data_IF_521846301384
#
_entry.id   IF_521846301384
#
_cell.length_a   1.000
_cell.length_b   1.000
_cell.length_c   1.000
_cell.angle_alpha   90.00
_cell.angle_beta   90.00
_cell.angle_gamma   90.00
#
_symmetry.space_group_name_H-M   'P 1'
#
loop_
_entity.id
_entity.type
_entity.pdbx_description
1 polymer ?
#
# COMPACT_ATOMS: atom_id res chain seq x y z
N UNK A 1 0.43 -13.63 -0.57
CA UNK A 1 0.38 -12.29 -0.16
C UNK A 1 1.04 -12.66 1.10
N UNK A 2 2.30 -13.03 1.14
CA UNK A 2 2.83 -12.99 3.18
C UNK A 2 3.67 -11.99 3.14
N UNK A 3 4.14 -11.27 2.36
CA UNK A 3 5.60 -10.39 2.07
C UNK A 3 4.55 -8.93 1.94
N UNK A 4 3.46 -8.84 1.18
CA UNK A 4 2.89 -7.86 0.84
C UNK A 4 1.59 -7.21 2.39
N UNK A 5 1.27 -8.70 2.82
CA UNK A 5 1.01 -8.44 4.58
C UNK A 5 1.34 -7.98 5.37
N UNK A 6 2.59 -8.35 5.75
CA UNK A 6 4.09 -8.08 6.68
C UNK A 6 4.17 -6.72 6.27
N UNK A 7 4.38 -6.02 4.78
CA UNK A 7 5.05 -4.58 4.86
C UNK A 7 3.68 -4.00 4.67
N UNK A 8 2.71 -4.45 4.59
CA UNK A 8 1.32 -3.56 4.69
C UNK A 8 1.50 -3.36 6.42
N UNK A 9 1.25 -4.77 7.45
CA UNK A 9 1.47 -4.14 9.04
C UNK A 9 2.24 -3.47 9.45
N UNK A 10 3.91 -3.63 8.58
CA UNK A 10 4.82 -2.78 9.49
C UNK A 10 4.42 -1.05 8.47
N UNK A 11 3.84 -1.04 7.80
CA UNK A 11 3.23 0.51 7.30
C UNK A 11 2.16 1.02 7.56
N UNK A 12 1.31 -0.17 8.20
CA UNK A 12 -0.04 0.37 8.89
C UNK A 12 0.08 1.03 10.74
N UNK A 13 1.18 -0.03 11.14
CA UNK A 13 2.01 0.09 12.37
C UNK A 13 2.76 1.87 12.28
N UNK A 14 3.56 1.93 11.48
CA UNK A 14 4.04 3.21 11.48
C UNK A 14 2.85 4.67 11.05
N UNK A 15 1.96 4.32 10.07
CA UNK A 15 0.93 5.39 10.19
C UNK A 15 0.24 5.37 11.38
N UNK A 16 0.17 4.35 12.35
CA UNK A 16 -0.52 5.26 13.50
C UNK A 16 -0.02 5.03 14.57
N UNK A 17 1.68 4.62 14.60
CA UNK A 17 2.66 5.62 15.43
C UNK A 17 2.60 6.94 15.32
N UNK A 18 2.69 7.89 14.05
CA UNK A 18 2.71 9.15 13.66
C UNK A 18 1.41 9.50 13.99
N UNK A 19 0.27 8.93 14.04
CA UNK A 19 -0.94 9.48 14.44
C UNK A 19 -1.26 9.58 15.68
N UNK A 20 -0.61 8.56 16.66
CA UNK A 20 -0.26 8.64 17.86
C UNK A 20 0.43 8.94 18.83
N UNK A 21 1.63 9.65 18.61
CA UNK A 21 2.73 9.64 18.59
C UNK A 21 3.71 10.95 18.15
N UNK A 22 2.94 11.16 17.19
CA UNK A 22 3.91 12.36 15.65
C UNK A 22 4.41 11.91 15.55
N UNK A 23 5.11 12.45 14.09
CA UNK A 23 5.84 12.09 12.78
C UNK A 23 7.32 12.28 13.72
N UNK A 24 7.70 12.90 14.15
CA UNK A 24 9.21 12.87 15.06
C UNK A 24 9.55 11.68 15.89
N UNK A 25 8.52 11.64 16.57
CA UNK A 25 8.90 9.76 17.56
C UNK A 25 8.62 8.84 16.31
N UNK A 26 7.86 9.23 15.74
CA UNK A 26 7.51 7.44 14.83
C UNK A 26 8.88 7.26 14.20
N UNK A 27 9.50 8.38 13.74
CA UNK A 27 10.78 8.48 12.98
C UNK A 27 11.75 7.92 13.85
N UNK A 28 12.20 8.29 15.25
CA UNK A 28 13.43 7.79 15.66
C UNK A 28 13.07 6.30 15.90
N UNK A 29 11.55 6.10 16.87
CA UNK A 29 11.39 4.91 17.33
C UNK A 29 11.35 3.89 16.34
N UNK A 30 10.85 3.87 14.63
CA UNK A 30 10.76 3.17 13.73
C UNK A 30 12.20 2.93 13.06
N UNK A 31 12.58 4.21 12.78
CA UNK A 31 14.27 4.39 11.28
C UNK A 31 15.24 4.68 12.46
N UNK A 32 15.51 4.80 13.97
CA UNK A 32 16.47 6.03 14.34
C UNK A 32 17.32 6.60 13.87
N UNK A 33 16.30 7.14 13.24
CA UNK A 33 16.66 8.15 12.16
C UNK A 33 16.33 9.86 12.39
N UNK A 34 16.87 10.20 13.11
CA UNK A 34 16.55 11.86 13.55
C UNK A 34 16.74 13.19 12.75
N UNK A 35 17.35 12.83 11.87
CA UNK A 35 18.23 13.30 10.46
C UNK A 35 16.87 13.63 9.45
N UNK A 36 15.35 12.87 9.43
CA UNK A 36 14.36 12.61 8.69
C UNK A 36 13.48 13.55 9.30
N UNK A 37 13.68 14.24 10.27
CA UNK A 37 12.73 15.29 10.57
C UNK A 37 12.75 16.69 9.72
N UNK A 38 11.79 17.33 9.43
CA UNK A 38 11.39 18.25 8.67
C UNK A 38 11.55 17.85 6.87
N UNK A 39 11.79 17.12 6.42
CA UNK A 39 12.45 16.58 5.59
C UNK A 39 10.81 16.10 4.55
N UNK A 40 10.89 16.27 3.37
CA UNK A 40 10.07 16.04 2.34
C UNK A 40 9.24 14.65 2.24
N UNK A 41 8.11 14.19 2.39
CA UNK A 41 7.42 13.11 2.83
C UNK A 41 7.96 11.79 2.19
N UNK A 42 8.16 12.46 0.61
CA UNK A 42 8.85 11.22 -0.49
C UNK A 42 9.74 10.60 -0.07
N UNK A 43 11.08 11.87 0.55
CA UNK A 43 12.18 11.01 0.82
C UNK A 43 12.20 10.37 2.19
N UNK A 44 11.40 10.63 3.09
CA UNK A 44 10.86 10.01 4.21
C UNK A 44 10.51 8.74 4.23
N UNK A 45 9.30 8.66 3.04
CA UNK A 45 8.89 7.50 2.42
C UNK A 45 9.78 6.44 1.80
N UNK A 46 10.50 6.48 1.31
CA UNK A 46 11.55 6.51 0.25
C UNK A 46 12.28 5.40 1.30
N UNK A 47 13.04 6.08 2.09
CA UNK A 47 14.01 5.77 3.77
C UNK A 47 13.09 4.50 4.27
N UNK A 48 11.78 4.79 4.48
CA UNK A 48 10.79 3.91 5.33
C UNK A 48 10.57 2.31 4.27
N UNK A 49 10.51 2.76 2.69
CA UNK A 49 10.57 1.14 2.37
C UNK A 49 11.78 0.62 2.12
N UNK A 50 12.80 0.78 2.44
CA UNK A 50 14.04 0.26 2.32
C UNK A 50 13.99 -0.32 3.87
N UNK A 51 13.57 0.01 4.92
CA UNK A 51 13.49 -0.31 5.54
C UNK A 51 12.05 -1.62 5.84
N UNK A 52 10.88 -1.69 5.45
CA UNK A 52 10.07 -2.25 6.05
C UNK A 52 9.79 -3.65 4.45
N UNK A 53 10.50 -2.95 3.69
CA UNK A 53 10.53 -4.38 2.68
C UNK A 53 11.56 -4.97 2.05
N UNK A 54 11.45 -6.68 2.58
CA UNK A 54 12.29 -7.39 2.43
C UNK A 54 13.73 -6.95 1.47
N UNK A 55 14.50 -7.67 0.91
CA UNK A 55 15.45 -8.15 -0.23
C UNK A 55 15.11 -8.46 -1.16
N UNK A 56 13.58 -8.74 -1.37
CA UNK A 56 13.40 -9.19 -2.44
C UNK A 56 13.86 -10.74 -3.04
N UNK A 57 13.23 -10.92 -4.36
CA UNK A 57 13.47 -12.75 -4.64
C UNK A 57 12.46 -13.29 -4.99
N UNK A 58 11.26 -13.41 -3.84
CA UNK A 58 10.17 -13.75 -4.02
C UNK A 58 9.19 -12.29 -5.46
N UNK A 59 8.11 -13.05 -5.89
CA UNK A 59 6.87 -12.76 -6.19
C UNK A 59 6.41 -11.22 -5.51
N UNK A 60 6.08 -11.92 -4.07
CA UNK A 60 5.32 -11.21 -3.56
C UNK A 60 6.24 -10.41 -2.69
N UNK A 61 7.11 -10.66 -2.74
CA UNK A 61 8.28 -9.00 -1.80
C UNK A 61 8.28 -8.10 -2.99
N UNK A 62 8.39 -9.12 -4.06
CA UNK A 62 8.99 -7.38 -5.14
C UNK A 62 6.79 -7.06 -5.68
N UNK A 63 6.22 -7.78 -5.56
CA UNK A 63 4.98 -6.83 -5.64
C UNK A 63 4.71 -5.87 -4.64
N UNK A 64 5.00 -6.21 -3.31
CA UNK A 64 5.06 -5.45 -1.96
C UNK A 64 5.70 -4.01 -2.08
N UNK A 65 7.14 -4.22 -2.48
CA UNK A 65 8.21 -3.31 -3.51
C UNK A 65 7.77 -2.62 -4.19
N UNK A 66 7.42 -2.71 -5.34
CA UNK A 66 6.96 -2.30 -6.23
C UNK A 66 5.77 -1.30 -6.03
N UNK A 67 4.35 -1.90 -5.54
CA UNK A 67 3.62 -1.54 -4.97
C UNK A 67 3.86 0.15 -3.94
N UNK A 68 4.53 -0.16 -3.02
CA UNK A 68 4.98 0.91 -2.15
C UNK A 68 5.62 2.25 -2.81
N UNK A 69 6.24 1.49 -4.00
CA UNK A 69 7.13 2.70 -4.66
C UNK A 69 6.08 3.47 -5.55
N UNK A 70 5.31 2.65 -6.22
CA UNK A 70 4.01 3.34 -7.09
C UNK A 70 3.31 4.56 -6.36
N UNK A 71 2.98 3.74 -4.88
CA UNK A 71 2.24 4.77 -3.83
C UNK A 71 2.94 5.52 -3.70
N UNK A 72 4.17 5.96 -3.22
CA UNK A 72 5.09 7.29 -3.15
C UNK A 72 5.07 8.47 -4.38
N UNK A 73 5.01 7.62 -5.64
CA UNK A 73 4.74 8.31 -6.92
C UNK A 73 3.94 8.88 -6.81
N UNK A 74 2.65 8.89 -7.01
CA UNK A 74 0.89 9.27 -6.72
C UNK A 74 1.32 10.01 -5.88
N UNK A 75 2.09 10.03 -4.65
CA UNK A 75 2.08 11.04 -3.37
C UNK A 75 2.86 12.33 -3.92
N UNK A 76 3.98 11.77 -4.39
CA UNK A 76 4.61 12.58 -5.04
C UNK A 76 3.79 13.78 -6.14
N UNK A 77 3.35 13.43 -7.30
CA UNK A 77 2.64 13.96 -8.16
C UNK A 77 1.66 15.22 -7.43
N UNK A 78 0.77 14.91 -6.01
CA UNK A 78 0.03 15.49 -4.94
C UNK A 78 0.45 16.48 -4.36
N UNK A 79 2.34 16.56 -4.10
CA UNK A 79 2.97 17.57 -3.73
C UNK A 79 2.37 17.98 -2.36
N UNK A 80 2.72 16.85 -1.57
CA UNK A 80 2.23 16.66 -0.03
C UNK A 80 3.07 17.39 0.94
N UNK A 81 4.25 18.24 0.25
CA UNK A 81 5.09 18.80 1.41
C UNK A 81 5.99 17.86 2.44
N UNK A 82 6.00 18.59 3.46
CA UNK A 82 7.38 17.84 4.71
C UNK A 82 6.07 16.38 4.75
N UNK A 83 7.15 16.00 5.64
CA UNK A 83 6.62 14.43 6.31
C UNK A 83 5.78 14.81 7.52
N UNK A 84 5.84 15.84 8.65
CA UNK A 84 5.36 16.17 9.40
C UNK A 84 4.48 16.89 9.55
N UNK A 85 3.83 17.52 8.60
CA UNK A 85 2.40 18.44 8.37
C UNK A 85 1.76 17.42 7.33
N UNK A 86 1.94 15.98 7.50
CA UNK A 86 1.11 15.46 6.83
C UNK A 86 -0.13 14.73 7.24
N UNK A 87 -1.55 15.23 6.88
CA UNK A 87 -2.89 15.08 8.08
C UNK A 87 -2.66 13.34 8.20
N UNK A 88 -3.68 13.20 8.79
CA UNK A 88 -3.96 11.33 9.15
C UNK A 88 -4.71 10.89 7.80
N UNK A 89 -5.72 11.88 7.10
CA UNK A 89 -6.40 11.23 6.03
C UNK A 89 -5.10 11.26 4.77
N UNK A 90 -4.04 11.95 4.78
CA UNK A 90 -3.05 11.58 3.69
C UNK A 90 -2.67 10.76 4.00
N UNK A 91 -1.78 9.88 5.21
CA UNK A 91 -1.09 8.71 5.79
C UNK A 91 -2.25 7.72 5.80
N UNK A 92 -3.86 8.19 5.82
CA UNK A 92 -4.41 6.72 5.54
C UNK A 92 -4.62 6.33 4.09
N UNK A 93 -5.00 7.55 3.29
CA UNK A 93 -4.58 7.59 1.49
C UNK A 93 -3.63 6.67 1.23
N UNK A 94 -1.94 7.35 1.64
CA UNK A 94 -0.80 6.85 1.69
C UNK A 94 -1.33 5.10 1.76
N UNK A 95 -1.27 4.45 2.94
CA UNK A 95 -1.87 3.15 3.27
C UNK A 95 -2.43 2.64 2.26
N UNK A 96 -3.88 3.01 1.90
CA UNK A 96 -4.69 2.61 0.92
C UNK A 96 -4.11 2.35 -0.36
N UNK A 97 -3.17 3.36 -0.68
CA UNK A 97 -2.92 3.52 -2.16
C UNK A 97 -2.16 2.33 -2.03
N UNK A 98 -1.06 1.87 -1.29
CA UNK A 98 -0.29 0.63 -1.41
C UNK A 98 -1.36 -0.44 -1.35
N UNK A 99 -1.92 -0.35 -0.34
CA UNK A 99 -3.35 -1.85 -0.61
C UNK A 99 -3.76 -1.62 -2.34
N UNK A 100 -4.63 -0.91 -2.81
CA UNK A 100 -4.61 -1.12 -3.73
C UNK A 100 -3.66 -1.09 -5.43
N UNK A 101 -2.58 -0.94 -4.83
CA UNK A 101 -1.44 -0.86 -6.16
C UNK A 101 -0.65 -2.87 -5.20
N UNK A 102 -0.83 -3.41 -4.64
CA UNK A 102 -0.21 -4.73 -3.95
C UNK A 102 -1.85 -5.99 -4.73
N UNK A 103 -3.13 -5.25 -4.41
CA UNK A 103 -3.78 -5.79 -4.86
C UNK A 103 -3.68 -5.83 -6.61
N UNK A 104 -3.61 -4.80 -7.24
CA UNK A 104 -3.59 -4.96 -8.70
C UNK A 104 -2.04 -5.63 -8.97
N UNK A 105 -1.36 -5.50 -8.44
CA UNK A 105 0.10 -5.93 -9.73
C UNK A 105 0.00 -7.40 -8.96
N UNK A 106 -0.67 -7.77 -7.77
CA UNK A 106 -1.40 -9.69 -7.45
C UNK A 106 -2.20 -9.91 -8.73
N UNK A 107 -3.15 -9.36 -9.16
CA UNK A 107 -4.32 -9.98 -10.45
C UNK A 107 -3.41 -9.80 -11.51
N UNK A 108 -2.59 -8.64 -11.82
CA UNK A 108 -1.39 -8.82 -12.75
C UNK A 108 -0.92 -9.63 -13.27
N UNK A 109 0.09 -10.18 -12.11
CA UNK A 109 0.64 -11.33 -11.97
C UNK A 109 -0.17 -12.43 -12.00
N UNK A 110 -0.66 -12.71 -11.52
CA UNK A 110 -1.94 -14.05 -11.94
C UNK A 110 -2.58 -14.28 -13.57
N UNK A 111 -3.04 -13.35 -13.98
CA UNK A 111 -3.32 -12.85 -15.41
C UNK A 111 -2.19 -13.78 -16.11
N UNK A 112 -0.69 -12.44 -16.06
CA UNK A 112 0.80 -13.32 -16.85
C UNK A 112 0.77 -14.07 -17.18
N UNK A 113 0.67 -14.89 -15.32
CA UNK A 113 0.98 -16.38 -15.83
C UNK A 113 0.00 -17.28 -16.08
N UNK A 114 -1.38 -17.15 -16.66
CA UNK A 114 -2.26 -17.75 -17.15
C UNK A 114 -2.62 -17.12 -18.28
N UNK A 115 -1.71 -16.15 -19.05
CA UNK A 115 -2.65 -15.46 -20.25
C UNK A 115 -1.78 -16.26 -21.15
N UNK A 116 -2.50 -16.91 -22.57
CA UNK A 116 -2.09 -17.39 -23.29
C UNK A 116 -2.20 -16.40 -24.66
N UNK A 117 -2.60 -15.47 -24.27
CA UNK A 117 -3.02 -14.70 -25.83
C UNK A 117 -2.38 -13.18 -25.24
N UNK A 118 -1.01 -12.58 -25.66
CA UNK A 118 -0.53 -11.57 -25.43
C UNK A 118 -1.05 -10.26 -26.26
N UNK A 119 -1.36 -9.39 -25.46
CA UNK A 119 -2.03 -8.17 -26.22
C UNK A 119 -1.23 -7.26 -27.43
N UNK A 120 -2.07 -7.05 -28.38
CA UNK A 120 -0.99 -6.89 -29.77
C UNK A 120 -0.03 -5.48 -29.49
N UNK A 121 -0.50 -4.64 -28.91
CA UNK A 121 0.38 -3.67 -28.23
C UNK A 121 0.31 -2.91 -27.06
N UNK A 122 1.40 -1.98 -26.65
CA UNK A 122 1.55 -1.42 -25.40
C UNK A 122 0.12 -0.21 -24.91
N UNK A 123 -0.44 -0.16 -26.05
CA UNK A 123 -1.48 0.75 -25.47
C UNK A 123 -2.91 0.32 -25.00
N UNK A 124 -2.61 -0.92 -25.21
CA UNK A 124 -3.75 -2.05 -24.78
C UNK A 124 -3.38 -2.93 -23.09
N UNK A 125 -2.34 -2.83 -23.31
CA UNK A 125 -1.65 -3.21 -21.73
C UNK A 125 -2.05 -1.88 -21.16
N UNK A 126 -2.06 -0.88 -21.51
CA UNK A 126 -1.94 0.50 -20.54
C UNK A 126 -3.66 0.98 -20.31
N UNK A 127 -4.09 0.48 -21.49
CA UNK A 127 -5.56 0.23 -21.14
C UNK A 127 -6.32 -0.20 -19.85
N UNK A 128 -5.67 -1.93 -20.00
CA UNK A 128 -6.39 -2.86 -19.14
C UNK A 128 -5.48 -2.45 -18.15
N UNK A 129 -4.50 -2.43 -17.52
CA UNK A 129 -4.04 -1.27 -16.21
C UNK A 129 -4.89 -0.31 -15.27
N UNK A 130 -5.28 0.49 -16.63
CA UNK A 130 -6.31 1.93 -16.12
C UNK A 130 -7.43 1.17 -15.41
N UNK A 131 -7.71 0.80 -16.11
CA UNK A 131 -9.35 0.13 -15.88
C UNK A 131 -9.34 -1.10 -14.90
N UNK A 132 -8.12 -2.00 -14.66
CA UNK A 132 -8.24 -2.83 -13.33
C UNK A 132 -7.38 -1.88 -12.04
N UNK A 133 -6.44 -0.79 -12.11
CA UNK A 133 -6.74 0.28 -11.18
C UNK A 133 -7.90 1.01 -10.35
N UNK A 134 -8.56 1.57 -11.57
CA UNK A 134 -9.65 2.26 -11.35
C UNK A 134 -10.50 1.41 -10.38
N UNK A 135 -10.56 -0.05 -10.99
CA UNK A 135 -12.09 -1.14 -10.65
C UNK A 135 -11.45 -1.09 -9.57
N UNK A 136 -10.30 -2.26 -9.31
CA UNK A 136 -9.13 -1.80 -7.67
C UNK A 136 -9.39 -0.84 -6.75
N UNK A 137 -9.28 0.33 -7.07
CA UNK A 137 -9.45 1.50 -6.54
C UNK A 137 -10.85 1.68 -5.50
N UNK A 138 -11.39 1.70 -6.48
CA UNK A 138 -13.17 2.05 -5.96
C UNK A 138 -13.88 1.05 -5.55
N UNK A 139 -13.51 -0.33 -5.56
CA UNK A 139 -13.33 -1.49 -4.75
C UNK A 139 -13.22 -1.18 -3.21
N UNK A 140 -11.59 -1.00 -3.01
CA UNK A 140 -10.88 -1.19 -1.91
C UNK A 140 -11.37 0.43 -1.06
N UNK A 141 -11.42 1.40 -1.43
CA UNK A 141 -11.44 2.91 -0.88
C UNK A 141 -13.33 2.94 -0.43
N UNK A 142 -13.99 2.27 -0.98
CA UNK A 142 -15.61 2.39 -0.49
C UNK A 142 -15.84 1.40 0.20
N UNK A 143 -14.87 0.44 0.62
CA UNK A 143 -14.96 -0.11 1.53
C UNK A 143 -14.39 -0.46 2.64
N UNK A 144 -12.72 -0.21 2.86
CA UNK A 144 -11.44 -0.50 3.79
C UNK A 144 -11.45 1.07 4.84
N UNK A 145 -11.73 2.00 4.28
CA UNK A 145 -11.98 3.53 5.12
C UNK A 145 -12.36 2.83 6.32
N UNK A 146 -13.58 2.10 6.17
CA UNK A 146 -14.10 2.04 8.01
C UNK A 146 -13.07 1.21 8.94
N UNK A 147 -12.08 0.57 8.16
CA UNK A 147 -11.34 -0.27 8.92
C UNK A 147 -9.67 0.75 9.62
N UNK A 148 -10.11 1.77 8.83
CA UNK A 148 -8.97 2.51 9.85
C UNK A 148 -9.77 3.50 10.96
N UNK A 149 -10.78 3.43 11.17
CA UNK A 149 -11.53 4.31 12.37
C UNK A 149 -11.11 3.99 13.21
N UNK A 150 -9.93 4.71 14.22
CA UNK A 150 -9.84 4.94 15.54
C UNK A 150 -8.50 3.96 15.27
N UNK A 151 -7.77 3.73 14.36
CA UNK A 151 -5.88 2.94 14.31
C UNK A 151 -5.64 3.49 15.45
N UNK A 152 -4.93 4.74 15.90
CA UNK A 152 -4.32 5.20 16.92
C UNK A 152 -4.39 4.66 17.97
N UNK A 153 -5.53 3.80 18.25
CA UNK A 153 -5.80 3.36 19.98
C UNK A 153 -5.56 1.60 19.87
N UNK A 154 -5.33 1.56 18.19
CA UNK A 154 -5.20 -0.30 18.08
C UNK A 154 -3.79 -0.91 18.87
N UNK A 155 -3.58 -1.60 19.55
CA UNK A 155 -2.50 -2.32 19.54
C UNK A 155 -1.68 -3.28 18.65
N UNK A 156 -0.37 -3.43 18.50
CA UNK A 156 0.17 -4.34 17.09
C UNK A 156 -0.81 -5.39 16.35
N UNK A 157 -0.95 -6.04 17.44
CA UNK A 157 -1.39 -7.41 17.01
C UNK A 157 -2.75 -7.07 16.70
N UNK A 158 -4.05 -6.45 17.40
CA UNK A 158 -5.21 -5.66 16.27
C UNK A 158 -4.75 -4.61 14.63
N UNK A 159 -3.37 -4.59 14.77
CA UNK A 159 -2.89 -3.91 13.55
C UNK A 159 -2.68 -4.50 12.21
N UNK A 160 -1.93 -5.70 12.97
CA UNK A 160 -2.01 -7.13 11.56
C UNK A 160 -3.03 -7.42 11.45
N UNK A 161 -4.13 -8.03 12.72
CA UNK A 161 -5.72 -8.31 12.27
C UNK A 161 -6.46 -7.33 11.40
N UNK A 162 -6.39 -5.82 11.33
CA UNK A 162 -6.48 -5.28 10.63
C UNK A 162 -6.29 -5.06 8.71
N UNK A 163 -5.07 -5.49 8.69
CA UNK A 163 -4.32 -5.37 7.61
C UNK A 163 -4.65 -7.36 6.88
N UNK A 164 -5.24 -7.73 7.36
CA UNK A 164 -5.42 -9.67 6.97
C UNK A 164 -6.79 -9.10 6.64
N UNK A 165 -7.98 -8.32 7.13
CA UNK A 165 -8.99 -7.96 7.37
C UNK A 165 -9.24 -7.52 5.66
N UNK A 166 -8.01 -6.31 5.45
CA UNK A 166 -8.13 -5.52 4.58
C UNK A 166 -7.88 -5.99 3.30
N UNK A 167 -6.99 -6.89 3.25
CA UNK A 167 -6.87 -8.06 2.21
C UNK A 167 -7.37 -8.54 1.72
N UNK A 168 -8.69 -9.20 2.75
CA UNK A 168 -9.11 -10.72 2.54
C UNK A 168 -10.55 -10.10 1.41
N UNK A 169 -10.83 -8.72 2.44
CA UNK A 169 -11.99 -8.15 1.82
C UNK A 169 -11.86 -7.59 0.35
N UNK A 170 -10.87 -7.09 0.48
CA UNK A 170 -9.81 -6.41 -1.04
C UNK A 170 -10.04 -7.46 -2.31
N UNK A 171 -9.32 -8.42 -1.57
CA UNK A 171 -9.34 -10.45 -2.57
C UNK A 171 -10.98 -10.66 -2.88
N UNK A 172 -11.71 -10.76 -1.72
CA UNK A 172 -13.61 -10.92 -2.33
C UNK A 172 -13.82 -10.02 -3.02
N UNK A 173 -13.78 -8.47 -2.64
CA UNK A 173 -14.53 -7.68 -3.79
C UNK A 173 -13.81 -7.86 -4.98
N UNK A 174 -12.46 -8.40 -5.55
CA UNK A 174 -11.97 -8.53 -6.89
C UNK A 174 -12.92 -9.82 -7.52
N UNK A 175 -12.68 -10.81 -6.64
CA UNK A 175 -12.98 -12.43 -7.10
C UNK A 175 -14.35 -12.14 -7.16
N UNK A 176 -15.77 -11.60 -6.59
CA UNK A 176 -16.83 -12.20 -6.44
C UNK A 176 -17.31 -10.85 -7.56
N UNK A 177 -16.35 -9.66 -8.22
CA UNK A 177 -16.65 -9.05 -9.67
C UNK A 177 -16.25 -9.69 -10.75
N UNK A 178 -15.07 -10.55 -10.31
CA UNK A 178 -14.13 -10.66 -11.48
C UNK A 178 -15.37 -12.81 -12.29
N UNK A 179 -15.95 -12.74 -11.67
CA UNK A 179 -16.77 -14.27 -11.92
C UNK A 179 -15.65 -14.88 -11.11
N UNK A 180 -16.16 -16.53 -11.21
CA UNK A 180 -15.05 -17.31 -10.80
C UNK A 180 -14.19 -17.71 -12.01
N UNK A 181 -13.25 -17.83 -11.44
CA UNK A 181 -11.77 -17.96 -12.27
C UNK A 181 -11.43 -19.53 -11.59
N UNK A 182 -12.39 -20.23 -12.74
CA UNK A 182 -11.70 -21.74 -12.34
C UNK A 182 -10.84 -22.20 -13.07
#
# INVERSE_FOLDING_TARGET
MGASRAVGAGLLGFVRDVQRDGAAEALRHRLNRSDLVDRPATEVLLVLAEVICPPGGRVDEAIARQALLDTIADLAEKDVGNFDEMTSSQLNEFFLGFIVHTIEARVLADIGKHAIDLPADVAQVEQIQEQLHGFVDASVRGHLDQHLEGIQQKTDQEVVTVVESIYEAAFELVSATAGDIE
#
